data_IF_328652077226
#
_entry.id   IF_328652077226
#
_cell.length_a   1.000
_cell.length_b   1.000
_cell.length_c   1.000
_cell.angle_alpha   90.00
_cell.angle_beta   90.00
_cell.angle_gamma   90.00
#
_symmetry.space_group_name_H-M   'P 1'
#
loop_
_entity.id
_entity.type
_entity.pdbx_description
1 polymer ?
#
# COMPACT_ATOMS: atom_id res chain seq x y z
N UNK A 1 -19.55 -14.68 1.45
CA UNK A 1 -20.20 -14.65 -0.03
C UNK A 1 -19.42 -15.34 -0.79
N UNK A 2 -18.84 -16.46 -1.58
CA UNK A 2 -17.75 -16.92 -2.57
C UNK A 2 -17.73 -16.11 -3.59
N UNK A 3 -16.82 -15.54 -4.25
CA UNK A 3 -16.32 -15.15 -4.95
C UNK A 3 -16.75 -16.11 -6.36
N UNK A 4 -17.31 -15.98 -7.12
CA UNK A 4 -17.61 -16.94 -9.05
C UNK A 4 -15.67 -17.36 -9.26
N UNK A 5 -15.83 -18.50 -9.10
CA UNK A 5 -14.22 -18.65 -10.04
C UNK A 5 -14.25 -18.41 -11.24
N UNK A 6 -13.69 -17.18 -12.13
CA UNK A 6 -13.22 -17.11 -13.10
C UNK A 6 -12.63 -15.61 -13.66
N UNK A 7 -12.48 -14.71 -12.74
CA UNK A 7 -11.83 -13.74 -12.97
C UNK A 7 -10.50 -13.48 -12.33
N UNK A 8 -9.44 -13.31 -13.14
CA UNK A 8 -8.18 -13.78 -12.60
C UNK A 8 -7.92 -12.34 -11.51
N UNK A 9 -7.53 -12.98 -10.33
CA UNK A 9 -7.16 -11.41 -9.43
C UNK A 9 -6.22 -10.10 -10.39
N UNK A 10 -5.39 -10.92 -10.93
CA UNK A 10 -4.82 -9.63 -11.67
C UNK A 10 -5.30 -9.07 -12.89
N UNK A 11 -6.85 -9.66 -13.42
CA UNK A 11 -7.67 -8.73 -13.95
C UNK A 11 -7.96 -7.25 -13.59
N UNK A 12 -8.09 -7.45 -12.50
CA UNK A 12 -8.25 -6.26 -11.22
C UNK A 12 -6.89 -5.09 -11.42
N UNK A 13 -7.61 -3.48 -11.93
CA UNK A 13 -6.56 -2.69 -11.72
C UNK A 13 -6.86 -1.93 -10.39
N UNK A 14 -7.87 -1.96 -9.94
CA UNK A 14 -8.07 -1.22 -8.68
C UNK A 14 -8.76 -1.71 -7.54
N UNK A 15 -8.91 -1.34 -6.43
CA UNK A 15 -9.10 -1.64 -5.06
C UNK A 15 -9.95 -0.80 -4.17
N UNK A 16 -11.42 -0.44 -3.48
CA UNK A 16 -11.72 0.07 -2.54
C UNK A 16 -11.44 -0.35 -1.17
N UNK A 17 -11.86 0.69 -0.37
CA UNK A 17 -11.82 0.20 1.25
C UNK A 17 -12.13 -0.80 1.60
N UNK A 18 -13.41 -1.08 1.76
CA UNK A 18 -13.38 -2.57 2.04
C UNK A 18 -13.04 -4.03 1.30
N UNK A 19 -12.14 -3.91 0.20
CA UNK A 19 -11.35 -4.89 -0.12
C UNK A 19 -10.31 -4.74 0.19
N UNK A 20 -9.39 -3.75 0.61
CA UNK A 20 -8.66 -3.55 1.86
C UNK A 20 -8.83 -4.10 2.79
N UNK A 21 -9.77 -3.91 3.32
CA UNK A 21 -10.21 -4.37 4.63
C UNK A 21 -10.25 -5.96 4.52
N UNK A 22 -10.34 -6.70 3.11
CA UNK A 22 -10.97 -7.82 3.26
C UNK A 22 -9.04 -8.61 3.06
N UNK A 23 -8.31 -7.64 2.63
CA UNK A 23 -6.84 -7.67 2.78
C UNK A 23 -6.48 -7.85 4.14
N UNK A 24 -6.20 -6.96 4.78
CA UNK A 24 -6.43 -6.95 5.41
C UNK A 24 -6.69 -8.19 7.06
N UNK A 25 -7.74 -8.75 6.32
CA UNK A 25 -8.15 -10.03 7.34
C UNK A 25 -7.47 -11.18 6.53
N UNK A 26 -7.04 -11.44 5.69
CA UNK A 26 -6.30 -12.48 5.08
C UNK A 26 -7.58 -13.15 4.30
N UNK A 27 -8.52 -12.36 3.72
CA UNK A 27 -9.69 -12.84 3.17
C UNK A 27 -9.48 -12.46 1.80
N UNK A 28 -8.23 -11.72 1.13
CA UNK A 28 -8.11 -11.55 -0.26
C UNK A 28 -7.63 -12.30 -1.24
N UNK A 29 -6.13 -12.52 -0.57
CA UNK A 29 -4.93 -13.18 -1.20
C UNK A 29 -5.20 -14.78 -0.60
N UNK A 30 -6.19 -14.97 0.21
CA UNK A 30 -6.04 -16.32 1.19
C UNK A 30 -4.84 -16.73 2.24
N UNK A 31 -5.38 -17.41 3.11
CA UNK A 31 -4.47 -18.03 3.96
C UNK A 31 -2.87 -18.13 4.11
N UNK A 32 -2.29 -17.28 4.81
CA UNK A 32 -0.71 -16.98 5.04
C UNK A 32 0.06 -16.62 3.87
N UNK A 33 -0.73 -16.03 2.57
CA UNK A 33 -0.72 -14.82 1.92
C UNK A 33 -0.69 -13.76 2.47
N UNK A 34 0.14 -12.65 1.75
CA UNK A 34 0.21 -10.76 1.60
C UNK A 34 -1.00 -10.55 2.57
N UNK A 35 -0.72 -9.63 3.82
CA UNK A 35 -1.67 -9.31 4.30
C UNK A 35 -1.65 -7.56 4.40
N UNK A 36 -2.43 -6.33 4.10
CA UNK A 36 -1.81 -5.41 5.13
C UNK A 36 -2.42 -5.19 6.48
N UNK A 37 -2.08 -4.08 7.09
CA UNK A 37 -2.30 -3.82 8.45
C UNK A 37 -3.76 -3.55 8.27
N UNK A 38 -4.82 -3.73 9.21
CA UNK A 38 -5.78 -3.01 9.60
C UNK A 38 -5.44 -1.56 10.37
N UNK A 39 -6.61 -0.69 9.94
CA UNK A 39 -6.91 0.06 10.59
C UNK A 39 -6.43 -0.04 12.63
N UNK A 40 -5.59 1.31 12.71
CA UNK A 40 -5.62 2.24 12.33
C UNK A 40 -3.62 2.46 11.77
N UNK A 41 -3.48 1.49 11.39
CA UNK A 41 -2.30 1.07 10.79
C UNK A 41 -2.11 1.50 9.33
N UNK A 42 -3.62 1.06 8.77
CA UNK A 42 -3.70 0.85 6.97
C UNK A 42 -3.58 2.44 6.43
N UNK A 43 -2.69 2.61 5.70
CA UNK A 43 -2.42 4.06 5.19
C UNK A 43 -2.73 4.99 3.98
N UNK A 44 -3.76 4.28 3.57
CA UNK A 44 -4.40 4.26 2.15
C UNK A 44 -5.83 4.12 2.45
N UNK A 45 -7.03 4.91 1.33
CA UNK A 45 -8.25 4.19 1.47
C UNK A 45 -8.61 3.63 0.16
N UNK A 46 -7.66 3.64 -0.74
CA UNK A 46 -8.10 2.76 -2.12
C UNK A 46 -6.93 3.22 -3.13
N UNK A 47 -6.69 1.60 -3.57
CA UNK A 47 -5.46 1.55 -4.65
C UNK A 47 -6.51 2.20 -5.70
N UNK A 48 -5.93 3.01 -6.35
CA UNK A 48 -6.58 3.75 -8.15
C UNK A 48 -6.44 2.90 -9.16
N UNK A 49 -5.16 2.27 -9.02
CA UNK A 49 -4.27 1.88 -9.88
C UNK A 49 -3.50 0.65 -9.35
N UNK A 50 -3.27 -0.47 -10.66
CA UNK A 50 -2.00 -1.53 -10.20
C UNK A 50 -2.04 -2.02 -11.48
N UNK A 51 -0.63 -2.14 -11.86
CA UNK A 51 -0.64 -2.83 -13.20
C UNK A 51 1.22 -3.57 -13.16
N UNK A 52 1.28 -4.75 -13.84
CA UNK A 52 2.24 -5.52 -13.97
C UNK A 52 3.24 -5.01 -15.14
N UNK A 53 2.89 -3.70 -16.02
CA UNK A 53 3.82 -2.98 -16.64
C UNK A 53 3.27 -1.01 -16.39
N UNK A 54 3.78 -0.24 -17.11
CA UNK A 54 4.02 0.90 -16.47
C UNK A 54 5.36 1.51 -15.36
N UNK A 55 5.14 2.54 -14.90
CA UNK A 55 5.85 3.41 -13.89
C UNK A 55 7.22 3.13 -14.67
N UNK A 56 8.29 4.20 -14.13
CA UNK A 56 9.58 4.63 -14.69
C UNK A 56 10.62 3.42 -15.23
N UNK A 57 10.36 2.39 -14.86
CA UNK A 57 11.07 1.35 -15.03
C UNK A 57 10.56 0.04 -16.40
N UNK A 58 9.07 0.33 -16.57
CA UNK A 58 8.34 -0.42 -17.07
C UNK A 58 8.13 -1.25 -16.80
N UNK A 59 8.17 -2.22 -15.29
CA UNK A 59 7.94 -3.42 -14.37
C UNK A 59 6.75 -3.27 -13.64
N UNK A 60 5.66 -2.01 -13.60
CA UNK A 60 4.59 -1.59 -12.92
C UNK A 60 4.92 -0.64 -12.23
N UNK A 61 3.38 -0.71 -11.85
CA UNK A 61 3.02 1.05 -11.20
C UNK A 61 2.28 0.41 -9.96
N UNK A 62 1.86 1.12 -8.61
CA UNK A 62 0.57 1.33 -8.03
C UNK A 62 0.44 2.64 -7.21
N UNK A 63 -0.71 3.22 -7.75
CA UNK A 63 -1.14 4.60 -6.81
C UNK A 63 -2.36 4.11 -6.21
N UNK A 64 -2.42 4.92 -5.19
CA UNK A 64 -2.96 5.05 -4.18
C UNK A 64 -3.73 6.49 -3.50
N UNK A 65 -4.33 6.43 -2.90
CA UNK A 65 -5.41 7.80 -2.28
C UNK A 65 -5.67 7.23 -0.61
N UNK A 66 -5.06 8.65 0.22
CA UNK A 66 -5.59 8.64 1.49
C UNK A 66 -6.41 9.88 1.86
N UNK A 67 -7.32 10.02 2.29
CA UNK A 67 -8.32 11.01 2.80
C UNK A 67 -7.70 11.69 3.77
N UNK A 68 -7.42 12.77 3.96
CA UNK A 68 -6.51 13.41 5.31
C UNK A 68 -7.80 13.90 5.43
N UNK A 69 -8.35 13.72 6.94
CA UNK A 69 -9.28 14.87 7.91
C UNK A 69 -8.55 15.01 9.24
N UNK A 70 -9.18 16.03 9.47
CA UNK A 70 -8.05 16.23 11.06
C UNK A 70 -8.29 15.45 12.16
N UNK A 71 -8.94 14.57 12.37
CA UNK A 71 -9.10 14.26 13.62
C UNK A 71 -8.90 12.78 13.09
N UNK A 72 -8.28 12.31 12.27
CA UNK A 72 -7.49 10.97 11.63
C UNK A 72 -6.34 11.07 13.79
N UNK A 73 -6.26 9.75 14.06
CA UNK A 73 -5.49 9.58 15.30
C UNK A 73 -3.98 10.33 15.69
N UNK A 74 -2.89 10.32 14.37
CA UNK A 74 -1.79 10.52 14.91
C UNK A 74 -2.13 12.18 14.76
N UNK A 75 -2.66 12.90 14.37
CA UNK A 75 -2.83 14.40 14.30
C UNK A 75 -2.75 14.72 15.78
N UNK A 76 -3.68 13.74 16.70
CA UNK A 76 -4.23 13.80 18.31
C UNK A 76 -2.79 13.91 19.31
N UNK A 77 -1.79 12.88 18.27
CA UNK A 77 -0.61 13.03 18.97
C UNK A 77 0.88 13.16 18.81
N UNK A 78 0.64 13.94 17.88
CA UNK A 78 2.13 14.05 16.64
C UNK A 78 2.30 15.32 16.15
N UNK A 79 1.99 16.21 17.17
CA UNK A 79 2.67 17.07 18.28
C UNK A 79 1.12 17.68 18.27
N UNK A 80 1.57 17.59 19.94
CA UNK A 80 0.94 18.68 20.65
C UNK A 80 1.15 19.89 20.81
N UNK A 81 -0.38 20.81 20.21
CA UNK A 81 0.06 22.20 19.43
C UNK A 81 0.80 22.06 18.26
N UNK A 82 0.72 21.11 17.52
CA UNK A 82 1.96 21.19 16.17
C UNK A 82 1.76 20.04 15.50
N UNK A 83 0.52 19.50 14.94
CA UNK A 83 -0.23 18.88 14.28
C UNK A 83 0.18 18.38 12.50
N UNK A 84 1.30 17.29 12.47
CA UNK A 84 1.49 16.63 11.19
C UNK A 84 1.39 15.07 11.31
N UNK A 85 0.94 14.85 10.14
CA UNK A 85 1.48 13.47 9.84
C UNK A 85 2.68 12.79 9.76
N UNK A 86 2.78 12.10 10.92
CA UNK A 86 4.17 11.17 10.87
C UNK A 86 4.90 10.87 9.61
N UNK A 87 5.99 10.92 9.40
CA UNK A 87 6.72 10.96 7.72
C UNK A 87 6.88 9.22 7.72
N UNK A 88 6.94 8.67 8.82
CA UNK A 88 7.50 7.29 8.60
C UNK A 88 5.89 6.38 8.17
N UNK A 89 4.79 7.02 8.78
CA UNK A 89 3.63 6.12 8.33
C UNK A 89 3.15 6.85 6.68
N UNK A 90 3.36 7.45 6.10
CA UNK A 90 3.36 7.73 4.30
C UNK A 90 4.56 6.70 3.82
N UNK A 91 5.72 6.37 4.44
CA UNK A 91 6.84 5.27 4.31
C UNK A 91 6.23 4.15 4.01
N UNK A 92 5.11 3.70 5.42
CA UNK A 92 4.55 2.77 5.53
C UNK A 92 3.92 2.34 4.32
N UNK A 93 3.08 2.83 4.25
CA UNK A 93 2.30 3.15 2.93
C UNK A 93 2.86 2.53 2.03
N UNK A 94 3.91 2.95 1.22
CA UNK A 94 4.82 2.26 0.43
C UNK A 94 5.43 1.12 0.13
N UNK A 95 5.53 1.10 1.53
CA UNK A 95 5.81 -0.77 1.78
C UNK A 95 4.89 -1.48 1.87
N UNK A 96 2.96 -1.11 2.50
CA UNK A 96 2.40 -1.89 2.08
C UNK A 96 2.00 -1.55 0.58
N UNK A 97 1.93 -0.66 -0.39
CA UNK A 97 1.70 -1.10 -1.35
C UNK A 97 2.26 -1.61 -2.20
N UNK A 98 3.88 -1.90 -2.07
CA UNK A 98 4.83 -3.22 -2.56
C UNK A 98 4.75 -4.35 -1.83
N UNK A 99 4.09 -4.84 -1.03
CA UNK A 99 3.21 -5.75 -0.22
C UNK A 99 2.53 -6.33 -0.87
N UNK A 100 1.50 -5.14 -1.10
CA UNK A 100 0.03 -5.86 -1.72
C UNK A 100 0.15 -5.99 -3.10
N UNK A 101 1.14 -5.69 -4.23
CA UNK A 101 1.91 -5.91 -5.67
C UNK A 101 2.36 -7.09 -5.18
N UNK A 102 3.07 -7.69 -4.52
CA UNK A 102 3.62 -8.75 -4.94
C UNK A 102 2.46 -10.07 -4.00
N UNK A 103 1.27 -9.45 -3.71
CA UNK A 103 0.36 -10.52 -3.15
C UNK A 103 -0.46 -10.90 -4.28
N UNK A 104 -1.03 -9.67 -5.18
CA UNK A 104 -1.26 -9.63 -6.47
C UNK A 104 -0.96 -10.36 -7.80
N UNK A 105 0.80 -9.84 -7.70
CA UNK A 105 1.09 -10.66 -8.70
C UNK A 105 1.21 -12.48 -8.26
N UNK A 106 0.72 -12.74 -7.36
CA UNK A 106 0.55 -14.15 -7.01
C UNK A 106 1.39 -14.92 -5.83
N UNK A 107 2.39 -14.13 -5.13
CA UNK A 107 3.12 -14.16 -4.30
C UNK A 107 2.54 -14.91 -3.07
N UNK A 108 3.08 -16.36 -2.40
CA UNK A 108 2.93 -16.81 -1.20
C UNK A 108 3.07 -16.39 -0.27
N UNK A 109 3.02 -16.05 0.85
CA UNK A 109 3.91 -15.74 2.40
C UNK A 109 3.46 -14.55 2.66
N UNK A 110 3.67 -14.34 3.41
CA UNK A 110 3.48 -13.16 5.09
C UNK A 110 4.21 -11.92 4.05
N UNK A 111 3.74 -10.63 4.27
CA UNK A 111 5.00 -9.67 3.60
C UNK A 111 5.74 -9.04 4.74
N UNK A 112 6.83 -8.54 4.78
CA UNK A 112 7.88 -8.23 5.30
C UNK A 112 8.73 -6.99 4.42
N UNK A 113 8.71 -5.78 4.92
CA UNK A 113 9.52 -4.86 4.95
C UNK A 113 10.60 -5.11 5.08
N UNK A 114 11.96 -4.81 3.97
CA UNK A 114 13.20 -5.16 4.73
C UNK A 114 13.95 -3.87 4.56
N UNK A 115 14.06 -3.11 4.02
CA UNK A 115 14.70 -1.82 3.99
C UNK A 115 14.59 -0.78 3.06
N UNK A 116 15.16 0.32 3.12
CA UNK A 116 14.86 1.21 2.42
C UNK A 116 16.11 2.00 1.78
N UNK A 117 16.38 2.18 0.89
CA UNK A 117 17.55 2.73 0.40
C UNK A 117 17.59 4.39 0.78
N UNK A 118 17.31 5.66 0.19
CA UNK A 118 17.43 6.76 0.17
C UNK A 118 16.29 7.27 0.68
N UNK A 119 15.78 8.13 2.04
CA UNK A 119 14.50 8.83 2.39
C UNK A 119 14.66 10.10 2.21
N UNK A 120 13.54 11.01 1.58
CA UNK A 120 13.59 12.41 1.78
C UNK A 120 12.13 13.05 1.99
N UNK A 121 12.35 13.59 3.03
CA UNK A 121 10.73 15.00 3.21
C UNK A 121 10.96 15.78 3.09
N UNK A 122 10.61 16.49 2.02
CA UNK A 122 10.96 18.11 1.98
C UNK A 122 9.70 18.38 2.00
N UNK A 123 8.19 18.51 2.43
CA UNK A 123 7.16 19.09 3.00
C UNK A 123 6.88 18.07 4.35
N UNK A 124 5.34 18.34 4.58
CA UNK A 124 4.91 17.94 6.14
C UNK A 124 3.48 18.09 5.18
N UNK A 125 2.86 16.78 5.88
CA UNK A 125 1.32 16.92 5.87
C UNK A 125 -0.08 17.19 7.00
N UNK A 126 -0.06 17.90 7.10
CA UNK A 126 -0.93 19.09 7.96
C UNK A 126 -2.32 18.51 8.26
N UNK A 127 -3.10 19.04 9.33
CA UNK A 127 -4.83 19.09 9.03
C UNK A 127 -5.76 18.96 7.93
N UNK A 128 -5.15 20.27 7.79
CA UNK A 128 -5.75 21.16 6.32
C UNK A 128 -5.62 20.11 5.09
N UNK A 129 -4.54 19.79 4.91
CA UNK A 129 -4.63 19.25 3.46
C UNK A 129 -6.22 17.97 3.20
N UNK A 130 -6.09 18.15 2.38
CA UNK A 130 -7.27 16.83 1.56
C UNK A 130 -7.05 15.72 1.40
N UNK A 131 -6.27 15.26 0.73
CA UNK A 131 -5.96 14.01 0.31
C UNK A 131 -4.13 13.64 0.05
N UNK A 132 -3.46 12.74 0.05
CA UNK A 132 -2.44 11.95 0.06
C UNK A 132 -2.69 11.01 -1.15
N UNK A 133 -1.28 11.48 -2.11
CA UNK A 133 -1.50 10.48 -3.55
C UNK A 133 -0.10 9.57 -3.21
N UNK A 134 -0.25 8.49 -3.31
CA UNK A 134 1.00 7.25 -2.87
C UNK A 134 1.01 7.25 -4.70
N UNK A 135 2.39 7.16 -4.89
CA UNK A 135 2.40 6.43 -6.37
C UNK A 135 4.06 5.37 -6.10
N UNK A 136 4.19 4.58 -6.29
CA UNK A 136 5.24 3.44 -6.11
C UNK A 136 5.50 3.26 -7.97
N UNK A 137 6.32 3.13 -8.24
CA UNK A 137 7.18 2.55 -9.36
C UNK A 137 8.34 1.33 -9.41
N UNK A 138 7.65 0.06 -9.98
CA UNK A 138 8.26 -1.20 -9.81
C UNK A 138 9.73 -1.17 -10.39
N UNK A 139 10.57 -1.41 -9.91
CA UNK A 139 11.99 -1.52 -9.92
C UNK A 139 12.30 -3.05 -10.73
N UNK A 140 11.73 -3.70 -9.59
CA UNK A 140 12.12 -5.79 -10.14
C UNK A 140 11.32 -6.21 -9.01
N UNK A 141 11.28 -7.46 -9.89
CA UNK A 141 10.28 -8.44 -8.99
C UNK A 141 11.17 -9.86 -9.07
N UNK A 142 11.33 -10.41 -8.16
CA UNK A 142 11.75 -11.96 -8.08
C UNK A 142 10.93 -12.55 -7.20
N UNK A 143 10.27 -13.89 -8.09
CA UNK A 143 9.82 -15.03 -8.08
C UNK A 143 10.42 -16.11 -7.89
N UNK A 144 10.79 -16.45 -7.03
CA UNK A 144 11.78 -17.47 -6.57
C UNK A 144 11.50 -17.99 -5.28
N UNK A 145 11.98 -19.22 -4.55
CA UNK A 145 12.48 -19.68 -3.37
C UNK A 145 11.14 -18.73 -2.30
N UNK A 146 11.97 -16.81 -2.80
CA UNK A 146 11.77 -15.21 -1.78
C UNK A 146 11.00 -14.85 -3.02
N UNK A 147 9.83 -14.71 -2.46
CA UNK A 147 9.16 -13.71 -3.33
C UNK A 147 9.39 -12.25 -3.10
N UNK A 148 10.39 -11.41 -3.75
CA UNK A 148 10.86 -10.05 -3.17
C UNK A 148 10.54 -9.20 -3.93
N UNK A 149 9.74 -7.71 -3.96
CA UNK A 149 9.66 -6.19 -4.89
C UNK A 149 10.95 -5.74 -4.28
N UNK A 150 11.09 -4.78 -5.16
CA UNK A 150 11.93 -3.46 -5.45
C UNK A 150 11.40 -2.31 -5.97
N UNK A 151 11.05 -1.17 -5.38
CA UNK A 151 10.17 0.44 -5.85
C UNK A 151 11.17 1.42 -5.75
N UNK A 152 10.81 2.13 -6.08
CA UNK A 152 11.08 3.92 -6.34
C UNK A 152 9.79 4.65 -5.82
#
# INVERSE_FOLDING_TARGET
>A
MGWGKNVSFKDRSSFNFEELIECAHGRLFGPGNAQLPLPPMLMFDRITKISETGGANGKGEVEAEFEIKPDLWFFKCHFDGDPVMPGCLGMDALWQLLGFMLGWLGGPGAGRALSVGEVKFTGQVLPTAQMIKFRLDVKRVIMRKLFLGIAD
#
